data_IF_302812380592
#
_entry.id   IF_302812380592
#
_cell.length_a   1.000
_cell.length_b   1.000
_cell.length_c   1.000
_cell.angle_alpha   90.00
_cell.angle_beta   90.00
_cell.angle_gamma   90.00
#
_symmetry.space_group_name_H-M   'P 1'
#
loop_
_entity.id
_entity.type
_entity.pdbx_description
1 polymer ?
#
# COMPACT_ATOMS: atom_id res chain seq x y z
N UNK A 1 -0.20 23.65 -4.53
CA UNK A 1 -0.92 22.73 -5.69
C UNK A 1 0.03 22.25 -6.76
N UNK A 2 -0.40 21.04 -7.53
CA UNK A 2 -0.19 20.23 -8.61
C UNK A 2 -0.98 20.57 -9.56
N UNK A 3 -0.77 21.56 -10.59
CA UNK A 3 -2.15 21.47 -11.51
C UNK A 3 -1.97 19.97 -12.46
N UNK A 4 -0.72 19.57 -12.94
CA UNK A 4 -0.96 18.57 -13.40
C UNK A 4 0.24 17.25 -12.82
N UNK A 5 -0.89 16.59 -11.79
CA UNK A 5 -1.10 15.41 -11.56
C UNK A 5 -1.10 14.14 -12.12
N UNK A 6 -1.06 13.21 -12.40
CA UNK A 6 -1.21 11.99 -13.36
C UNK A 6 -1.18 10.56 -12.36
N UNK A 7 -2.14 9.48 -12.41
CA UNK A 7 -1.63 8.59 -11.60
C UNK A 7 -0.92 7.65 -12.79
N UNK A 8 -0.58 6.60 -12.75
CA UNK A 8 0.42 5.76 -13.56
C UNK A 8 -0.61 4.54 -14.39
N UNK A 9 -1.50 4.54 -13.63
CA UNK A 9 -2.88 3.65 -13.84
C UNK A 9 -4.15 3.92 -13.58
N UNK A 10 -5.27 4.17 -14.66
CA UNK A 10 -6.90 4.70 -14.03
C UNK A 10 -7.57 3.47 -13.33
N UNK A 11 -6.81 2.37 -13.14
CA UNK A 11 -7.32 1.28 -11.91
C UNK A 11 -6.51 1.23 -10.91
N UNK A 12 -7.77 0.77 -9.79
CA UNK A 12 -6.88 0.60 -7.85
C UNK A 12 -6.02 0.22 -7.93
N UNK A 13 -5.52 -0.93 -7.94
CA UNK A 13 -4.93 -1.74 -7.53
C UNK A 13 -3.42 -1.94 -8.21
N UNK A 14 -3.67 -1.43 -10.17
CA UNK A 14 -2.24 -1.10 -10.68
C UNK A 14 -1.65 0.30 -9.79
N UNK A 15 -2.76 1.41 -9.80
CA UNK A 15 -2.45 2.57 -9.12
C UNK A 15 -1.96 2.95 -7.87
N UNK A 16 -2.67 2.10 -7.00
CA UNK A 16 -1.72 1.83 -5.74
C UNK A 16 -0.41 1.11 -5.55
N UNK A 17 -0.76 0.60 -6.47
CA UNK A 17 0.87 -0.21 -6.50
C UNK A 17 2.14 0.83 -6.95
N UNK A 18 1.50 1.19 -8.35
CA UNK A 18 2.35 2.29 -8.41
C UNK A 18 3.10 2.90 -7.57
N UNK A 19 2.06 3.62 -6.91
CA UNK A 19 1.98 4.79 -6.13
C UNK A 19 2.93 4.59 -5.15
N UNK A 20 2.58 3.28 -4.06
CA UNK A 20 3.34 2.94 -3.40
C UNK A 20 4.60 2.75 -3.15
N UNK A 21 5.01 1.67 -3.71
CA UNK A 21 6.42 1.47 -4.54
C UNK A 21 7.22 2.57 -5.35
N UNK A 22 6.59 3.08 -6.13
CA UNK A 22 7.25 4.24 -6.24
C UNK A 22 7.72 4.04 -7.73
N UNK A 23 7.65 2.55 -8.46
CA UNK A 23 7.40 2.37 -9.91
C UNK A 23 6.77 2.45 -10.65
N UNK A 24 6.89 2.31 -11.82
CA UNK A 24 5.44 2.05 -12.74
C UNK A 24 5.16 0.73 -13.01
N UNK A 25 3.95 0.35 -13.47
CA UNK A 25 3.23 -0.80 -13.29
C UNK A 25 3.87 -1.72 -14.52
N UNK A 26 4.60 -1.31 -15.50
CA UNK A 26 5.21 -1.82 -16.39
C UNK A 26 6.57 -2.40 -15.55
N UNK A 27 7.32 -1.93 -14.34
CA UNK A 27 8.49 -2.35 -14.35
C UNK A 27 8.29 -3.87 -13.48
N UNK A 28 7.44 -4.10 -12.48
CA UNK A 28 7.01 -5.12 -11.94
C UNK A 28 5.61 -5.78 -12.27
N UNK A 29 4.76 -5.19 -13.20
CA UNK A 29 3.88 -5.93 -13.67
C UNK A 29 2.45 -5.78 -13.15
N UNK A 30 2.20 -4.84 -12.26
CA UNK A 30 1.12 -4.67 -11.71
C UNK A 30 -0.15 -4.24 -12.92
N UNK A 31 -0.42 -4.82 -13.62
CA UNK A 31 -1.48 -4.43 -14.73
C UNK A 31 -2.90 -4.51 -14.64
N UNK A 32 -3.43 -5.04 -13.54
CA UNK A 32 -4.61 -6.05 -13.43
C UNK A 32 -5.20 -5.71 -12.05
N UNK A 33 -6.10 -5.97 -11.49
CA UNK A 33 -6.68 -6.34 -10.29
C UNK A 33 -5.80 -7.10 -9.41
N UNK A 34 -5.64 -8.43 -9.78
CA UNK A 34 -5.17 -9.52 -9.52
C UNK A 34 -3.59 -9.44 -9.11
N UNK A 35 -2.89 -8.43 -9.71
CA UNK A 35 -1.21 -8.53 -9.09
C UNK A 35 -1.07 -7.59 -8.41
N UNK A 36 -1.24 -8.39 -7.13
CA UNK A 36 -1.00 -7.08 -5.78
C UNK A 36 0.51 -7.10 -5.79
N UNK A 37 1.07 -6.10 -4.66
CA UNK A 37 2.18 -5.68 -4.47
C UNK A 37 2.97 -6.85 -4.29
N UNK A 38 4.11 -7.73 -4.42
CA UNK A 38 5.18 -8.33 -3.94
C UNK A 38 5.69 -8.01 -2.71
N UNK A 39 5.97 -8.75 -1.48
CA UNK A 39 6.12 -8.36 -0.11
C UNK A 39 7.66 -7.81 -0.25
N UNK A 40 8.43 -8.31 -1.30
CA UNK A 40 9.89 -7.54 -1.28
C UNK A 40 10.15 -6.67 -2.32
N UNK A 41 9.29 -5.97 -3.27
CA UNK A 41 9.23 -4.81 -3.92
C UNK A 41 8.96 -3.57 -2.44
N UNK A 42 9.87 -2.02 -2.89
CA UNK A 42 9.47 -1.50 -2.10
C UNK A 42 8.35 -0.82 -1.83
N UNK A 43 8.37 -0.11 -0.37
CA UNK A 43 7.09 0.60 -0.08
C UNK A 43 7.04 1.37 0.35
N UNK A 44 6.40 2.63 0.41
CA UNK A 44 6.74 3.80 1.03
C UNK A 44 6.11 3.52 2.17
N UNK A 45 5.50 3.35 3.00
CA UNK A 45 4.69 2.95 4.30
C UNK A 45 5.92 1.89 4.98
N UNK A 46 6.29 0.70 4.38
CA UNK A 46 7.49 0.57 5.02
C UNK A 46 8.71 1.16 5.41
N UNK A 47 9.29 1.98 4.28
CA UNK A 47 9.92 2.80 4.38
C UNK A 47 9.97 3.99 5.74
N UNK A 48 8.74 4.21 5.65
CA UNK A 48 8.80 5.55 6.59
C UNK A 48 8.38 4.89 7.96
N UNK A 49 8.16 3.67 8.02
CA UNK A 49 8.29 2.69 9.50
C UNK A 49 9.96 2.40 9.85
N UNK A 50 10.07 1.95 8.86
CA UNK A 50 11.65 1.93 9.24
C UNK A 50 12.92 2.96 9.35
N UNK A 51 12.09 4.19 9.37
CA UNK A 51 13.12 5.58 9.40
C UNK A 51 12.44 6.21 10.85
N UNK A 52 11.66 5.40 11.76
CA UNK A 52 11.46 5.43 12.95
C UNK A 52 10.06 6.52 13.04
N UNK A 53 9.20 6.78 12.16
CA UNK A 53 7.66 7.49 12.31
C UNK A 53 6.40 5.94 12.44
N UNK A 54 5.98 6.69 13.43
CA UNK A 54 4.67 5.99 13.45
C UNK A 54 3.61 5.72 12.06
N UNK A 55 3.05 4.96 11.42
CA UNK A 55 2.49 4.63 10.46
C UNK A 55 1.04 4.00 10.77
N UNK A 56 0.33 5.10 10.67
CA UNK A 56 -1.16 4.75 10.69
C UNK A 56 -1.64 4.19 9.73
N UNK A 57 -2.77 3.50 9.30
CA UNK A 57 -3.23 3.41 8.10
C UNK A 57 -4.84 2.89 8.01
N UNK A 58 -4.81 4.18 7.60
CA UNK A 58 -6.86 4.15 7.52
C UNK A 58 -7.47 3.43 6.27
N UNK A 59 -8.44 2.76 6.14
CA UNK A 59 -8.97 2.73 4.72
C UNK A 59 -8.72 1.33 4.35
N UNK A 60 -9.14 1.30 2.62
CA UNK A 60 -9.23 0.24 2.45
C UNK A 60 -7.77 -0.87 1.76
N UNK A 61 -7.61 -1.65 2.13
CA UNK A 61 -6.40 -2.91 1.52
C UNK A 61 -6.80 -3.72 -0.25
N UNK A 62 -6.82 -2.78 -0.62
CA UNK A 62 -6.64 -2.70 -2.40
C UNK A 62 -5.11 -3.32 -2.76
N UNK A 63 -4.20 -3.86 -2.10
CA UNK A 63 -2.19 -3.69 -2.11
C UNK A 63 -1.55 -4.79 -2.19
N UNK A 64 -1.93 -4.84 -0.78
CA UNK A 64 -1.43 -6.22 0.29
C UNK A 64 -2.26 -7.37 -0.06
N UNK A 65 -1.93 -8.87 -0.17
CA UNK A 65 -2.59 -10.05 -0.05
C UNK A 65 -3.14 -10.18 1.09
N UNK A 66 -4.33 -10.62 1.50
CA UNK A 66 -5.19 -10.76 2.92
C UNK A 66 -4.09 -11.87 3.28
N UNK A 67 -3.96 -12.47 3.13
CA UNK A 67 -3.02 -13.99 3.94
C UNK A 67 -1.65 -13.22 4.36
N UNK A 68 -1.25 -12.02 3.78
CA UNK A 68 0.14 -11.49 4.88
C UNK A 68 -0.36 -10.23 5.72
N UNK A 69 0.65 -10.25 6.56
CA UNK A 69 0.33 -9.50 7.72
C UNK A 69 0.55 -8.15 7.19
N UNK A 70 0.51 -7.53 8.09
CA UNK A 70 0.32 -5.82 7.13
C UNK A 70 1.62 -4.76 8.78
N UNK A 71 1.78 -5.75 9.38
CA UNK A 71 2.31 -5.09 10.55
C UNK A 71 3.92 -4.78 9.69
N UNK A 72 4.43 -5.19 9.05
CA UNK A 72 5.77 -4.84 7.61
C UNK A 72 5.25 -2.83 7.54
N UNK A 73 4.30 -2.70 7.47
CA UNK A 73 4.15 -1.97 6.63
C UNK A 73 3.31 -0.80 7.21
N UNK A 74 2.89 -0.78 8.71
CA UNK A 74 2.12 -0.09 9.75
C UNK A 74 2.32 -0.55 10.86
N UNK A 75 1.87 0.31 11.80
CA UNK A 75 2.15 0.14 13.62
C UNK A 75 -0.12 -0.31 13.71
N UNK A 76 -0.24 0.30 13.11
CA UNK A 76 -1.62 0.46 13.57
C UNK A 76 -2.70 0.42 12.41
N UNK A 77 -3.59 -0.54 12.00
CA UNK A 77 -4.42 -0.38 10.34
C UNK A 77 -6.11 -0.22 11.05
N UNK A 78 -6.88 0.38 10.46
CA UNK A 78 -8.44 0.14 10.33
C UNK A 78 -8.89 -0.25 8.95
N UNK A 79 -9.79 -1.08 8.68
CA UNK A 79 -10.43 -1.43 7.61
C UNK A 79 -11.89 -1.07 7.43
N UNK A 80 -12.52 -0.92 8.49
CA UNK A 80 -13.78 -0.21 8.59
C UNK A 80 -14.90 -1.33 8.91
N UNK A 81 -14.05 -2.69 8.84
CA UNK A 81 -14.98 -4.23 9.37
C UNK A 81 -15.39 -3.99 10.49
N UNK A 82 -14.33 -3.63 11.21
CA UNK A 82 -14.48 -3.48 12.99
C UNK A 82 -14.19 -2.13 13.42
N UNK A 83 -14.77 -2.06 14.54
CA UNK A 83 -15.02 -0.70 15.22
C UNK A 83 -13.36 -0.20 16.28
N UNK A 84 -12.46 -1.48 16.10
CA UNK A 84 -11.55 -1.13 16.76
C UNK A 84 -10.28 -1.20 15.80
N UNK A 85 -9.38 -0.50 16.22
CA UNK A 85 -8.26 -0.03 15.69
C UNK A 85 -7.42 -1.81 16.27
N UNK A 86 -7.06 -2.25 15.10
CA UNK A 86 -5.69 -3.71 15.18
C UNK A 86 -4.18 -3.57 14.74
N UNK A 87 -3.87 -3.67 16.07
CA UNK A 87 -2.27 -3.32 16.38
C UNK A 87 -2.14 -5.27 16.46
N UNK A 88 -1.06 -5.16 15.08
CA UNK A 88 -0.37 -6.68 15.13
C UNK A 88 1.00 -6.37 15.76
N UNK A 89 1.13 -6.88 16.75
CA UNK A 89 2.39 -7.09 17.19
C UNK A 89 3.69 -8.05 16.59
#
# INVERSE_FOLDING_TARGET
SFKNAYCQNPVCVPSRCSFLTGLYPHTTGHRTMHYLQDPDEPNFLRTMKNNGYEVIWVGRNDIIPSDCSKSDYCDVYFDGRVYENRVEY
#
